data_IF_907483515879
#
_entry.id   IF_907483515879
#
_cell.length_a   1.000
_cell.length_b   1.000
_cell.length_c   1.000
_cell.angle_alpha   90.00
_cell.angle_beta   90.00
_cell.angle_gamma   90.00
#
_symmetry.space_group_name_H-M   'P 1'
#
loop_
_entity.id
_entity.type
_entity.pdbx_description
1 polymer ?
#
# COMPACT_ATOMS: atom_id res chain seq x y z
N UNK A 1 -9.72 -6.51 11.03
CA UNK A 1 -9.30 -6.85 12.89
C UNK A 1 -10.49 -8.28 13.00
N UNK A 2 -9.33 -9.46 13.68
CA UNK A 2 -9.88 -10.60 14.38
C UNK A 2 -9.71 -10.47 15.47
N UNK A 3 -10.05 -11.57 16.33
CA UNK A 3 -9.97 -11.91 17.66
C UNK A 3 -9.55 -13.03 17.70
N UNK A 4 -9.04 -13.82 18.72
CA UNK A 4 -8.75 -15.50 19.04
C UNK A 4 -9.82 -15.71 19.78
N UNK A 5 -10.52 -16.46 19.76
CA UNK A 5 -11.47 -17.16 20.34
C UNK A 5 -11.38 -18.22 21.81
N UNK A 6 -9.99 -18.62 21.25
CA UNK A 6 -8.93 -20.18 22.50
C UNK A 6 -7.36 -19.30 22.17
N UNK A 7 -7.32 -19.87 23.66
CA UNK A 7 -5.76 -19.81 23.43
C UNK A 7 -4.92 -20.79 22.38
N UNK A 8 -4.02 -20.02 21.80
CA UNK A 8 -3.39 -20.65 20.63
C UNK A 8 -1.74 -20.01 20.58
N UNK A 9 -1.37 -21.17 19.81
CA UNK A 9 0.32 -21.09 19.89
C UNK A 9 1.07 -20.85 18.32
N UNK A 10 1.64 -19.86 17.87
CA UNK A 10 1.85 -19.12 16.75
C UNK A 10 3.60 -18.95 16.70
N UNK A 11 4.37 -20.14 16.27
CA UNK A 11 5.80 -19.93 16.00
C UNK A 11 6.14 -20.20 17.66
N UNK A 12 5.78 -20.73 18.70
CA UNK A 12 6.12 -20.65 19.85
C UNK A 12 6.15 -19.76 21.01
N UNK A 13 5.28 -18.57 20.69
CA UNK A 13 4.83 -17.66 20.97
C UNK A 13 2.71 -17.72 21.35
N UNK A 14 2.78 -18.21 22.86
CA UNK A 14 1.54 -18.54 23.62
C UNK A 14 0.70 -16.94 23.30
N UNK A 15 -0.65 -17.29 22.68
CA UNK A 15 -1.37 -16.02 22.24
C UNK A 15 -2.75 -16.65 23.54
N UNK A 16 -2.97 -15.63 24.08
CA UNK A 16 -4.11 -15.70 24.84
C UNK A 16 -5.65 -15.23 24.36
N UNK A 17 -6.83 -16.07 24.49
CA UNK A 17 -7.73 -15.92 23.90
C UNK A 17 -8.17 -14.30 24.44
N UNK A 18 -9.20 -13.60 23.35
CA UNK A 18 -10.01 -12.63 23.58
C UNK A 18 -8.48 -11.48 23.29
N UNK A 19 -7.59 -12.26 22.32
CA UNK A 19 -6.78 -11.50 21.63
C UNK A 19 -6.86 -10.41 20.35
N UNK A 20 -6.68 -9.42 20.32
CA UNK A 20 -6.93 -8.79 19.17
C UNK A 20 -5.74 -9.00 18.46
N UNK A 21 -6.03 -9.46 16.49
CA UNK A 21 -5.19 -9.73 15.50
C UNK A 21 -5.17 -8.20 14.72
N UNK A 22 -4.07 -7.92 14.60
CA UNK A 22 -4.31 -6.82 13.58
C UNK A 22 -3.08 -6.94 12.58
N UNK A 23 -3.13 -6.91 11.46
CA UNK A 23 -2.38 -6.93 9.99
C UNK A 23 -1.93 -5.45 9.22
N UNK A 24 -1.28 -5.09 9.20
CA UNK A 24 -0.84 -4.11 8.53
C UNK A 24 -0.30 -3.77 7.09
N UNK A 25 -1.07 -3.81 6.41
CA UNK A 25 -0.60 -3.91 4.86
C UNK A 25 0.73 -3.68 4.35
N UNK A 26 0.68 -1.79 5.41
CA UNK A 26 0.84 -0.73 5.22
C UNK A 26 2.81 -1.00 5.69
N UNK A 27 2.89 -1.39 6.70
CA UNK A 27 3.91 -1.99 7.59
C UNK A 27 4.24 -3.53 6.33
N UNK A 28 3.65 -4.30 6.20
CA UNK A 28 4.45 -5.47 5.22
C UNK A 28 4.88 -4.95 4.35
N UNK A 29 4.00 -4.47 3.45
CA UNK A 29 4.83 -3.71 2.12
C UNK A 29 6.64 -2.98 2.22
N UNK A 30 6.63 -2.09 3.52
CA UNK A 30 7.57 -1.77 3.75
C UNK A 30 8.88 -2.71 4.64
N UNK A 31 8.47 -3.64 4.56
CA UNK A 31 9.86 -4.44 6.19
C UNK A 31 10.83 -4.91 4.83
N UNK A 32 12.27 -4.45 4.72
CA UNK A 32 13.24 -4.87 3.91
C UNK A 32 13.44 -6.45 3.88
N UNK A 33 13.12 -6.97 4.96
CA UNK A 33 13.13 -8.52 4.99
C UNK A 33 12.56 -8.84 3.85
N UNK A 34 11.23 -8.31 3.34
CA UNK A 34 10.71 -8.58 1.86
C UNK A 34 10.44 -8.02 0.55
N UNK A 35 11.10 -6.55 1.14
CA UNK A 35 11.31 -5.89 -0.29
C UNK A 35 12.55 -4.89 -0.11
N UNK A 36 12.93 -5.17 -0.72
CA UNK A 36 14.52 -4.48 -1.21
C UNK A 36 14.35 -2.81 -1.02
N UNK A 37 14.73 -2.16 -0.95
CA UNK A 37 14.51 -0.77 -0.84
C UNK A 37 13.01 -0.39 -0.74
N UNK A 38 12.72 -0.71 0.45
CA UNK A 38 11.02 -1.16 0.65
C UNK A 38 10.53 0.54 0.26
N UNK A 39 11.28 1.49 0.72
CA UNK A 39 10.71 2.72 0.52
C UNK A 39 10.94 3.50 -0.83
N UNK A 40 12.12 3.32 -1.80
CA UNK A 40 11.71 3.56 -2.86
C UNK A 40 10.64 2.64 -3.80
N UNK A 41 10.05 3.91 -4.97
CA UNK A 41 8.93 3.66 -5.83
C UNK A 41 10.07 2.73 -7.37
N UNK A 42 9.73 1.53 -7.40
CA UNK A 42 10.22 0.23 -7.94
C UNK A 42 8.93 -0.43 -8.73
N UNK A 43 8.63 -0.44 -9.17
CA UNK A 43 7.36 -0.89 -10.07
C UNK A 43 8.05 -2.56 -10.33
N UNK A 44 9.29 -2.77 -10.94
CA UNK A 44 9.59 -3.66 -11.40
C UNK A 44 9.88 -4.74 -10.40
N UNK A 45 9.54 -4.99 -9.21
CA UNK A 45 9.50 -5.63 -8.15
C UNK A 45 8.15 -6.20 -7.72
N UNK A 46 7.23 -6.00 -8.09
CA UNK A 46 6.04 -7.04 -8.97
C UNK A 46 6.16 -7.79 -10.50
N UNK A 47 6.72 -7.59 -10.71
CA UNK A 47 7.26 -8.62 -12.04
C UNK A 47 6.58 -9.90 -12.09
N UNK A 48 6.69 -10.55 -13.00
CA UNK A 48 6.51 -12.46 -12.79
C UNK A 48 7.37 -13.12 -12.31
N UNK A 49 8.61 -12.37 -12.73
CA UNK A 49 9.89 -13.32 -12.67
C UNK A 49 10.87 -12.96 -11.29
N UNK A 50 9.94 -12.25 -10.47
CA UNK A 50 10.57 -12.22 -9.19
C UNK A 50 9.53 -13.09 -8.11
N UNK A 51 10.56 -13.99 -7.44
CA UNK A 51 9.76 -14.75 -6.33
C UNK A 51 9.29 -14.01 -4.99
N UNK A 52 8.20 -13.72 -4.52
CA UNK A 52 7.80 -13.29 -3.13
C UNK A 52 7.34 -14.01 -2.32
N UNK A 53 7.37 -13.95 -1.00
CA UNK A 53 6.51 -14.97 -0.31
C UNK A 53 5.04 -14.37 -0.31
N UNK A 54 3.98 -15.63 -0.13
CA UNK A 54 2.90 -15.51 -0.09
C UNK A 54 2.34 -14.52 0.59
N UNK A 55 2.26 -14.16 1.68
CA UNK A 55 2.00 -13.07 2.30
C UNK A 55 2.43 -11.97 2.33
N UNK A 56 3.69 -11.89 2.49
CA UNK A 56 4.13 -10.63 2.20
C UNK A 56 4.04 -9.17 1.76
N UNK A 57 2.57 -10.01 0.53
CA UNK A 57 1.48 -8.55 -0.34
C UNK A 57 0.59 -8.72 -0.40
N UNK A 58 -0.38 -8.11 0.06
CA UNK A 58 -2.03 -8.25 0.38
C UNK A 58 -2.67 -6.97 0.39
N UNK A 59 -2.46 -6.10 -0.65
CA UNK A 59 -3.17 -4.93 -0.27
C UNK A 59 -5.06 -5.34 -0.41
N UNK A 60 -5.09 -5.91 -1.31
CA UNK A 60 -6.91 -6.55 -0.99
C UNK A 60 -7.35 -7.17 0.11
N UNK A 61 -6.58 -7.83 1.00
CA UNK A 61 -6.62 -8.69 2.17
C UNK A 61 -6.24 -10.39 1.03
N UNK A 62 -6.72 -11.05 2.18
CA UNK A 62 -6.06 -12.39 1.92
C UNK A 62 -6.93 -13.58 2.21
N UNK A 63 -7.55 -14.73 1.71
CA UNK A 63 -8.49 -15.71 2.43
C UNK A 63 -9.51 -15.51 2.15
N UNK A 64 -10.48 -16.26 3.24
CA UNK A 64 -12.01 -16.17 3.14
C UNK A 64 -12.65 -14.17 3.08
N UNK A 65 -12.05 -13.61 3.29
CA UNK A 65 -12.54 -11.87 3.27
C UNK A 65 -11.51 -11.23 2.40
N UNK A 66 -10.52 -12.11 1.50
CA UNK A 66 -10.25 -10.95 0.34
C UNK A 66 -11.43 -10.03 -0.12
N UNK A 67 -10.55 -8.90 -0.65
CA UNK A 67 -12.05 -7.88 -1.36
C UNK A 67 -12.64 -8.56 -2.46
N UNK A 68 -14.04 -8.51 -2.57
CA UNK A 68 -14.51 -8.84 -4.02
C UNK A 68 -14.20 -7.75 -4.89
N UNK A 69 -13.80 -6.81 -4.64
CA UNK A 69 -13.62 -5.31 -6.24
C UNK A 69 -12.40 -5.54 -6.18
N UNK A 70 -11.30 -6.48 -5.88
CA UNK A 70 -9.86 -6.63 -6.36
C UNK A 70 -9.73 -6.37 -7.63
N UNK A 71 -10.48 -7.17 -8.28
CA UNK A 71 -10.52 -7.67 -9.57
C UNK A 71 -10.87 -6.00 -10.75
N UNK A 72 -11.69 -5.10 -10.25
CA UNK A 72 -12.75 -4.31 -10.65
C UNK A 72 -11.47 -3.12 -10.36
N UNK A 73 -10.95 -3.09 -9.05
CA UNK A 73 -9.82 -2.08 -8.86
C UNK A 73 -8.84 -2.80 -9.76
N UNK A 74 -8.25 -3.46 -9.62
CA UNK A 74 -7.04 -3.85 -10.91
C UNK A 74 -7.78 -3.35 -12.44
N UNK A 75 -8.58 -3.55 -13.34
CA UNK A 75 -8.97 -3.21 -14.36
C UNK A 75 -9.33 -1.65 -14.20
N UNK A 76 -10.43 -1.29 -13.50
CA UNK A 76 -10.55 0.20 -13.42
C UNK A 76 -9.54 1.10 -13.50
N UNK A 77 -7.85 0.37 -12.68
CA UNK A 77 -6.96 1.41 -12.76
C UNK A 77 -6.25 1.21 -13.64
N UNK A 78 -6.26 0.38 -14.11
CA UNK A 78 -5.56 -0.20 -15.62
C UNK A 78 -5.86 1.16 -16.61
N UNK A 79 -7.39 0.89 -16.68
CA UNK A 79 -8.22 1.76 -17.67
C UNK A 79 -8.42 3.32 -17.25
N UNK A 80 -7.94 4.08 -16.40
CA UNK A 80 -8.19 5.29 -16.20
C UNK A 80 -6.57 5.47 -16.43
N UNK A 81 -5.44 5.09 -16.24
CA UNK A 81 -4.23 5.18 -16.17
C UNK A 81 -4.11 5.34 -17.45
N UNK A 82 -4.29 4.03 -18.71
CA UNK A 82 -4.73 4.17 -19.96
C UNK A 82 -5.42 5.64 -21.17
N UNK A 83 -6.18 5.67 -20.41
CA UNK A 83 -6.98 7.07 -21.27
C UNK A 83 -6.66 7.91 -20.49
N UNK A 84 -5.72 8.25 -19.46
CA UNK A 84 -5.23 9.60 -19.01
C UNK A 84 -3.86 10.02 -19.96
N UNK A 85 -3.09 8.56 -20.10
CA UNK A 85 -1.74 9.37 -20.54
C UNK A 85 -1.46 9.64 -22.08
N UNK A 86 -2.60 9.67 -22.89
CA UNK A 86 -2.96 10.20 -24.13
C UNK A 86 -3.06 11.70 -24.29
N UNK A 87 -3.95 12.19 -22.76
CA UNK A 87 -4.71 13.41 -22.45
C UNK A 87 -3.75 14.34 -22.06
N UNK A 88 -3.17 13.75 -20.76
CA UNK A 88 -2.46 14.74 -19.84
C UNK A 88 -1.36 14.34 -20.03
N UNK A 89 -0.51 15.08 -19.27
CA UNK A 89 1.15 15.18 -19.41
C UNK A 89 0.94 15.31 -17.63
N UNK A 90 1.77 13.83 -17.17
CA UNK A 90 1.63 13.83 -15.78
C UNK A 90 3.32 14.71 -15.55
N UNK A 91 2.96 16.18 -14.63
CA UNK A 91 4.35 16.14 -14.15
C UNK A 91 4.55 16.36 -13.20
N UNK A 92 5.71 15.61 -12.23
CA UNK A 92 5.58 15.74 -10.89
C UNK A 92 5.98 16.70 -10.31
N UNK A 93 4.68 17.61 -9.52
CA UNK A 93 5.04 18.84 -8.66
C UNK A 93 5.68 17.83 -7.47
N UNK A 94 7.04 19.03 -7.52
CA UNK A 94 7.97 18.13 -6.16
C UNK A 94 7.16 19.40 -5.15
N UNK A 95 6.37 19.07 -4.43
CA UNK A 95 6.50 19.55 -3.08
C UNK A 95 8.18 20.02 -2.47
N UNK A 96 8.86 20.89 -2.40
CA UNK A 96 9.58 20.92 -1.57
C UNK A 96 8.51 21.29 -0.14
N UNK A 97 8.59 20.28 0.67
CA UNK A 97 8.01 20.49 1.98
C UNK A 97 9.39 20.91 2.95
N UNK A 98 9.90 22.44 2.65
CA UNK A 98 10.84 23.01 3.05
C UNK A 98 10.26 24.28 3.74
N UNK A 99 9.56 24.04 5.23
CA UNK A 99 9.57 25.16 6.33
C UNK A 99 8.28 26.12 5.94
N UNK A 100 8.06 26.31 7.35
CA UNK A 100 6.86 27.23 7.02
C UNK A 100 7.32 29.20 6.64
N UNK A 101 7.27 29.23 5.84
CA UNK A 101 6.28 30.73 5.58
C UNK A 101 5.48 31.16 4.89
N UNK A 102 4.25 31.19 5.44
CA UNK A 102 3.00 31.36 5.10
C UNK A 102 3.01 32.86 4.68
N UNK A 103 3.68 33.17 3.09
CA UNK A 103 3.32 34.43 2.48
C UNK A 103 2.23 34.13 1.60
N UNK A 104 1.45 34.88 2.54
CA UNK A 104 -0.09 35.15 1.63
C UNK A 104 -0.06 36.36 0.43
N UNK A 105 0.20 35.68 -0.78
CA UNK A 105 0.27 36.20 -2.09
C UNK A 105 -1.27 36.26 -2.08
N UNK A 106 -1.53 37.75 -1.78
CA UNK A 106 -2.53 38.87 -2.41
C UNK A 106 -1.75 39.81 -2.86
N UNK A 107 -2.44 39.13 -4.73
CA UNK A 107 -2.96 40.51 -5.67
C UNK A 107 -2.94 39.88 -7.21
N UNK A 108 -4.14 39.82 -7.29
CA UNK A 108 -5.20 40.21 -8.50
C UNK A 108 -4.34 41.35 -8.78
N UNK A 109 -3.37 41.67 -9.99
CA UNK A 109 -3.98 42.84 -10.86
C UNK A 109 -2.99 42.60 -11.91
N UNK A 110 -3.49 42.95 -13.02
CA UNK A 110 -2.43 43.50 -14.22
C UNK A 110 -2.82 42.19 -15.41
#
# INVERSE_FOLDING_TARGET
>A
MRWTEKKNVIEGIDIPANTTLFFSTYLMGRMERYFKNALTFDPDRFSKDKSRPYFSYFPFSLGPRSCIGQLFAQVSKIIALRMSTPILVFVPFKREVENLRMLLIHSFSL
#
